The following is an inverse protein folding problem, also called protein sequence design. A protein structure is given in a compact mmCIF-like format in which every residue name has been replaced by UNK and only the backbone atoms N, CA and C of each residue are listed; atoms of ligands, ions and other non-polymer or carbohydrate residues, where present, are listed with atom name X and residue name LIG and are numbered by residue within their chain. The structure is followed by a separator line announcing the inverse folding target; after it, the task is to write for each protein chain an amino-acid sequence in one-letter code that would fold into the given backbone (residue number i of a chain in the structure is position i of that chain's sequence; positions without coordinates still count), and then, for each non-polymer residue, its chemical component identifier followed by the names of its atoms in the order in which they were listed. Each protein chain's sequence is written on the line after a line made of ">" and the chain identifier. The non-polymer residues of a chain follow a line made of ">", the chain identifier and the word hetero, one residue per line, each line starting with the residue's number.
data_IF_793303672559
#
_entry.id   IF_793303672559
#
_cell.length_a   1.000
_cell.length_b   1.000
_cell.length_c   1.000
_cell.angle_alpha   90.00
_cell.angle_beta   90.00
_cell.angle_gamma   90.00
#
_symmetry.space_group_name_H-M   'P 1'
#
loop_
_entity.id
_entity.type
_entity.pdbx_description
1 polymer ?
#
# COMPACT_ATOMS: atom_id res chain seq x y z
N UNK A 1 13.55 -15.49 13.36
CA UNK A 1 11.87 -14.34 13.98
C UNK A 1 11.03 -13.80 12.58
N UNK A 2 9.77 -13.42 13.19
CA UNK A 2 8.24 -13.62 12.09
C UNK A 2 8.01 -11.95 12.23
N UNK A 3 7.51 -11.41 11.02
CA UNK A 3 7.12 -10.16 10.64
C UNK A 3 5.84 -10.46 9.71
N UNK A 4 4.55 -10.19 9.89
CA UNK A 4 3.58 -10.20 8.95
C UNK A 4 2.74 -8.65 9.21
N UNK A 5 2.70 -8.07 7.78
CA UNK A 5 1.21 -6.92 7.87
C UNK A 5 0.17 -7.65 6.88
N UNK A 6 -1.17 -7.21 7.51
CA UNK A 6 -1.83 -7.66 6.09
C UNK A 6 -3.00 -6.45 6.53
N UNK A 7 -3.21 -6.25 5.37
CA UNK A 7 -3.98 -4.47 5.00
C UNK A 7 -5.05 -5.13 4.42
N UNK A 8 -6.23 -4.54 4.29
CA UNK A 8 -7.77 -5.07 3.84
C UNK A 8 -7.74 -3.51 2.97
N UNK A 9 -7.94 -3.32 1.85
CA UNK A 9 -8.63 -1.86 1.09
C UNK A 9 -8.83 -1.07 -0.31
N UNK A 10 -8.30 -0.33 -0.79
CA UNK A 10 -8.88 -0.66 -2.01
C UNK A 10 -7.69 0.30 -2.95
N UNK A 11 -7.28 0.20 -4.23
CA UNK A 11 -6.34 0.97 -5.04
C UNK A 11 -7.24 2.57 -5.55
N UNK A 12 -6.18 3.10 -4.75
CA UNK A 12 -6.64 4.83 -5.42
C UNK A 12 -6.10 5.05 -6.79
N UNK A 13 -5.06 4.37 -7.40
CA UNK A 13 -4.66 4.79 -8.60
C UNK A 13 -4.88 3.20 -8.98
N UNK A 14 -4.33 3.28 -10.73
CA UNK A 14 -3.86 2.23 -11.37
C UNK A 14 -2.64 1.70 -10.80
N UNK A 15 -2.38 0.48 -11.18
CA UNK A 15 -0.72 0.13 -10.83
C UNK A 15 0.01 0.57 -11.72
N UNK A 16 1.31 0.79 -11.00
CA UNK A 16 2.67 1.48 -12.28
C UNK A 16 3.52 0.38 -12.05
N UNK A 17 2.92 -0.53 -13.12
CA UNK A 17 4.18 -1.94 -13.25
C UNK A 17 5.63 -1.11 -13.94
N UNK A 18 6.64 -1.65 -13.55
CA UNK A 18 8.16 -1.55 -14.23
C UNK A 18 8.91 -2.55 -13.97
N UNK A 19 10.03 -2.89 -14.94
CA UNK A 19 11.46 -3.53 -14.99
C UNK A 19 12.35 -3.55 -14.48
N UNK A 20 13.08 -3.91 -13.76
CA UNK A 20 14.67 -3.47 -12.93
C UNK A 20 15.16 -4.16 -14.22
N UNK A 21 16.65 -3.70 -14.00
CA UNK A 21 17.56 -3.80 -15.21
C UNK A 21 17.66 -5.73 -15.12
N UNK A 22 17.58 -6.13 -14.29
CA UNK A 22 17.67 -7.86 -13.44
C UNK A 22 16.18 -8.52 -14.59
N UNK A 23 15.78 -7.84 -15.37
CA UNK A 23 14.35 -8.47 -15.82
C UNK A 23 13.36 -8.73 -15.01
N UNK A 24 13.36 -8.38 -13.63
CA UNK A 24 12.40 -8.48 -12.74
C UNK A 24 11.34 -7.84 -12.90
N UNK A 25 10.42 -8.02 -12.64
CA UNK A 25 9.02 -6.99 -12.99
C UNK A 25 8.42 -6.64 -11.20
N UNK A 26 8.58 -5.66 -10.85
CA UNK A 26 7.85 -5.03 -10.09
C UNK A 26 6.36 -4.15 -10.85
N UNK A 27 5.27 -3.95 -9.51
CA UNK A 27 4.34 -3.65 -9.86
C UNK A 27 3.90 -2.58 -8.25
N UNK A 28 4.04 -1.04 -8.33
CA UNK A 28 3.42 0.04 -7.42
C UNK A 28 2.07 0.00 -6.70
N UNK A 29 1.92 -0.29 -5.86
CA UNK A 29 0.27 -0.19 -5.59
C UNK A 29 0.28 0.94 -4.99
N UNK A 30 -1.36 1.92 -4.73
CA UNK A 30 -1.33 2.76 -3.73
C UNK A 30 -2.79 2.51 -3.16
N UNK A 31 -2.62 1.92 -1.90
CA UNK A 31 -3.84 1.27 -1.26
C UNK A 31 -4.81 2.10 -0.13
N UNK A 32 -5.75 2.38 -0.12
CA UNK A 32 -6.37 3.37 1.06
C UNK A 32 -7.47 2.32 1.71
N UNK A 33 -7.08 2.05 3.10
CA UNK A 33 -8.05 1.55 3.86
C UNK A 33 -8.59 2.63 4.82
N UNK A 34 -9.90 2.60 4.97
CA UNK A 34 -10.50 3.62 5.84
C UNK A 34 -10.59 2.81 7.43
N UNK A 35 -10.48 3.56 8.54
CA UNK A 35 -10.89 3.67 9.83
C UNK A 35 -12.28 4.12 10.55
N UNK A 36 -13.52 3.87 10.59
CA UNK A 36 -14.49 5.21 11.06
C UNK A 36 -14.50 4.34 12.36
N UNK A 37 -14.67 5.41 13.44
CA UNK A 37 -14.39 5.74 14.34
C UNK A 37 -15.32 6.55 15.18
N UNK A 38 -15.58 6.66 16.55
CA UNK A 38 -15.97 7.85 17.10
C UNK A 38 -15.11 8.40 18.24
N UNK A 39 -15.23 9.86 18.14
CA UNK A 39 -14.01 10.70 18.38
C UNK A 39 -14.20 10.85 19.90
N UNK A 40 -14.15 11.79 20.60
CA UNK A 40 -13.88 12.00 22.48
C UNK A 40 -15.10 13.06 22.13
N UNK A 41 -15.40 13.61 21.30
CA UNK A 41 -16.44 14.64 20.89
C UNK A 41 -17.62 14.19 20.76
N UNK A 42 -17.70 12.81 20.57
CA UNK A 42 -18.97 11.72 20.00
C UNK A 42 -19.28 12.45 18.55
N UNK A 43 -18.01 12.75 17.70
CA UNK A 43 -18.48 12.90 16.07
C UNK A 43 -18.30 11.54 15.59
N UNK A 44 -18.70 10.90 14.60
CA UNK A 44 -18.25 10.12 13.54
C UNK A 44 -17.32 10.44 12.97
N UNK A 45 -16.18 10.42 13.50
CA UNK A 45 -14.88 10.43 11.90
C UNK A 45 -14.33 9.18 11.61
N UNK A 46 -13.93 9.37 9.96
CA UNK A 46 -13.30 8.12 9.51
C UNK A 46 -11.75 8.65 9.29
N UNK A 47 -10.65 7.72 9.12
CA UNK A 47 -9.20 7.95 8.88
C UNK A 47 -9.19 7.28 7.63
N UNK A 48 -8.45 7.39 7.08
CA UNK A 48 -7.79 6.98 5.84
C UNK A 48 -6.62 6.99 5.79
N UNK A 49 -5.71 5.42 5.64
CA UNK A 49 -4.39 5.27 6.13
C UNK A 49 -3.91 4.99 4.33
N UNK A 50 -3.29 5.33 3.82
CA UNK A 50 -2.56 5.27 2.75
C UNK A 50 -1.09 4.51 2.80
N UNK A 51 -1.40 3.37 2.20
CA UNK A 51 -0.01 2.37 2.18
C UNK A 51 0.50 2.28 0.60
N UNK A 52 1.44 2.09 0.61
CA UNK A 52 2.44 2.02 -0.47
C UNK A 52 3.08 0.67 -0.67
N UNK A 53 2.72 -0.19 -1.38
CA UNK A 53 2.83 -1.69 -1.57
C UNK A 53 3.34 -2.03 -2.75
N UNK A 54 4.64 -2.60 -3.17
CA UNK A 54 5.43 -3.10 -4.19
C UNK A 54 5.52 -4.16 -4.27
N UNK A 55 4.60 -5.08 -5.31
CA UNK A 55 4.61 -6.20 -5.74
C UNK A 55 5.85 -7.08 -6.43
N UNK A 56 6.64 -8.27 -6.25
CA UNK A 56 7.38 -8.37 -7.04
C UNK A 56 7.13 -9.80 -7.86
N UNK A 57 8.34 -10.16 -8.88
CA UNK A 57 8.10 -11.14 -9.82
C UNK A 57 6.28 -11.25 -10.48
N UNK A 58 6.47 -12.98 -10.62
CA UNK A 58 5.07 -13.01 -11.59
C UNK A 58 3.86 -12.67 -10.55
N UNK A 59 3.83 -12.23 -9.49
CA UNK A 59 2.58 -11.80 -8.97
C UNK A 59 2.54 -10.75 -9.08
N UNK A 60 3.55 -9.55 -10.00
CA UNK A 60 3.64 -8.10 -10.15
C UNK A 60 2.87 -8.13 -11.59
N UNK A 61 3.39 -9.09 -12.60
CA UNK A 61 2.69 -8.95 -13.77
C UNK A 61 1.34 -9.17 -13.80
N UNK A 62 0.39 -10.18 -12.71
CA UNK A 62 -1.01 -10.64 -12.49
C UNK A 62 -1.77 -9.44 -12.30
N UNK A 63 -0.99 -8.60 -10.74
CA UNK A 63 -1.59 -7.88 -10.00
C UNK A 63 -1.85 -6.20 -11.08
N UNK A 64 -0.70 -6.04 -12.21
CA UNK A 64 -0.91 -5.59 -13.02
C UNK A 64 -2.03 -5.17 -14.18
N UNK A 65 -2.05 -6.87 -14.49
CA UNK A 65 -3.12 -7.26 -15.74
C UNK A 65 -4.51 -7.04 -15.02
N UNK A 66 -4.83 -7.36 -13.83
CA UNK A 66 -6.18 -7.77 -13.53
C UNK A 66 -6.34 -6.73 -12.32
N UNK A 67 -5.59 -5.92 -12.12
CA UNK A 67 -6.10 -4.65 -10.73
C UNK A 67 -6.20 -3.45 -11.26
N UNK A 68 -7.08 -1.94 -11.05
CA UNK A 68 -7.53 -0.88 -11.83
C UNK A 68 -7.81 -0.26 -10.67
N UNK A 69 -7.64 1.02 -10.68
CA UNK A 69 -7.98 1.72 -8.98
C UNK A 69 -9.64 1.47 -8.90
N UNK A 70 -9.45 1.70 -7.60
CA UNK A 70 -10.55 1.46 -6.89
C UNK A 70 -10.74 -0.11 -6.59
N UNK A 71 -9.88 -0.98 -7.51
CA UNK A 71 -9.73 -2.73 -7.26
C UNK A 71 -9.82 -3.18 -5.54
N UNK A 72 -10.78 -3.99 -4.80
CA UNK A 72 -10.57 -4.31 -3.72
C UNK A 72 -9.46 -5.04 -3.54
N UNK A 73 -8.31 -4.99 -2.17
CA UNK A 73 -7.21 -6.22 -2.79
C UNK A 73 -7.29 -6.35 -1.06
N UNK A 74 -6.96 -7.71 -0.43
CA UNK A 74 -6.50 -7.74 0.59
C UNK A 74 -4.59 -8.68 0.49
N UNK A 75 -3.56 -7.67 0.75
CA UNK A 75 -2.34 -8.23 0.57
C UNK A 75 -1.65 -8.07 2.23
N UNK A 76 -1.26 -9.79 2.15
CA UNK A 76 -0.11 -10.08 3.19
C UNK A 76 1.40 -9.62 2.53
N UNK A 77 2.02 -9.59 3.48
CA UNK A 77 3.59 -9.09 2.99
C UNK A 77 4.22 -8.68 4.63
N UNK A 78 5.34 -7.32 4.28
CA UNK A 78 5.88 -7.33 5.57
C UNK A 78 6.54 -5.53 5.35
N UNK A 79 6.75 -4.93 6.72
CA UNK A 79 6.99 -3.68 6.39
C UNK A 79 8.73 -3.91 6.01
N UNK A 80 8.97 -2.85 5.36
CA UNK A 80 10.39 -2.60 4.95
C UNK A 80 10.94 -0.90 5.60
N UNK A 81 11.18 -0.76 6.68
CA UNK A 81 11.57 0.06 7.26
C UNK A 81 12.31 1.18 6.48
N UNK A 82 12.59 2.36 7.18
CA UNK A 82 13.97 3.11 6.59
C UNK A 82 15.23 2.36 7.03
N UNK A 83 16.05 2.49 6.18
CA UNK A 83 17.65 1.92 7.14
C UNK A 83 18.07 2.44 7.57
N UNK A 84 17.87 4.21 7.90
CA UNK A 84 18.98 5.32 8.65
C UNK A 84 17.70 4.78 10.00
N UNK A 85 16.67 5.78 9.97
CA UNK A 85 15.96 5.73 10.90
C UNK A 85 15.70 4.39 11.67
N UNK A 86 14.94 3.24 10.90
CA UNK A 86 14.51 2.03 11.26
C UNK A 86 13.11 1.69 11.68
N UNK A 87 12.66 3.15 11.42
CA UNK A 87 11.25 3.24 11.38
C UNK A 87 10.28 3.17 9.87
N UNK A 88 8.95 3.33 9.89
CA UNK A 88 8.05 3.40 8.79
C UNK A 88 8.82 4.55 7.70
N UNK A 89 8.68 3.64 6.50
CA UNK A 89 8.78 5.17 5.34
C UNK A 89 7.63 6.14 5.20
N UNK A 90 7.47 7.25 6.08
CA UNK A 90 5.96 7.89 5.76
C UNK A 90 6.69 8.69 4.81
N UNK A 91 5.49 8.56 3.73
CA UNK A 91 5.73 9.71 2.66
C UNK A 91 4.35 10.68 3.06
N UNK A 92 5.26 11.92 3.19
CA UNK A 92 4.25 13.08 3.51
C UNK A 92 3.95 13.93 2.32
N UNK A 93 2.97 13.58 1.60
CA UNK A 93 2.15 14.40 0.25
C UNK A 93 2.83 15.86 0.52
N UNK A 94 3.39 16.03 -0.35
CA UNK A 94 3.78 18.10 -0.44
C UNK A 94 2.27 19.09 -1.12
N UNK A 95 1.01 18.57 -0.34
CA UNK A 95 0.24 19.01 -0.91
C UNK A 95 -0.03 20.06 0.06
N UNK A 96 0.41 21.47 0.13
CA UNK A 96 0.71 21.87 1.24
C UNK A 96 -0.22 22.64 2.13
#
# INVERSE_FOLDING_TARGET
>A
MYQKITIAGNLGRDPEMRYLPSGQAVTDLSVATNRTFTDSNGQKVTETTWFRVSVWGARAETVNQYLKKGSKVLIDGYLRPDPESGGPRVWTRNDG
#
